data_IF_875014012756
#
_entry.id   IF_875014012756
#
_cell.length_a   1.000
_cell.length_b   1.000
_cell.length_c   1.000
_cell.angle_alpha   90.00
_cell.angle_beta   90.00
_cell.angle_gamma   90.00
#
_symmetry.space_group_name_H-M   'P 1'
#
loop_
_entity.id
_entity.type
_entity.pdbx_description
1 polymer ?
#
# COMPACT_ATOMS: atom_id res chain seq x y z
N UNK A 1 14.85 12.50 9.62
CA UNK A 1 13.68 11.24 10.09
C UNK A 1 14.74 10.31 10.55
N UNK A 2 14.19 10.39 12.24
CA UNK A 2 14.68 9.05 12.85
C UNK A 2 14.21 8.29 12.75
N UNK A 3 15.13 7.21 13.64
CA UNK A 3 14.67 5.25 13.21
C UNK A 3 13.31 5.41 14.00
N UNK A 4 13.27 6.32 14.89
CA UNK A 4 11.40 5.95 15.49
C UNK A 4 10.18 6.49 14.30
N UNK A 5 10.68 7.49 14.11
CA UNK A 5 9.98 8.10 12.68
C UNK A 5 9.70 7.37 11.28
N UNK A 6 11.10 6.10 10.85
CA UNK A 6 10.88 5.76 9.68
C UNK A 6 10.14 4.05 10.18
N UNK A 7 10.10 3.50 11.61
CA UNK A 7 9.39 2.98 11.98
C UNK A 7 8.33 2.95 11.82
N UNK A 8 7.75 3.89 12.20
CA UNK A 8 6.71 4.25 12.28
C UNK A 8 6.04 4.76 10.90
N UNK A 9 6.79 5.18 9.99
CA UNK A 9 6.41 5.17 8.72
C UNK A 9 6.10 3.88 8.19
N UNK A 10 7.23 2.99 8.43
CA UNK A 10 7.65 1.85 7.78
C UNK A 10 5.95 0.80 7.77
N UNK A 11 5.76 1.36 9.61
CA UNK A 11 4.39 0.47 10.14
C UNK A 11 2.85 0.95 9.49
N UNK A 12 2.75 2.38 9.31
CA UNK A 12 1.93 2.40 8.45
C UNK A 12 1.51 2.28 7.22
N UNK A 13 3.22 2.02 6.69
CA UNK A 13 2.61 1.08 5.17
C UNK A 13 2.40 -0.38 5.40
N UNK A 14 2.80 -1.25 6.30
CA UNK A 14 2.50 -2.81 5.99
C UNK A 14 1.06 -2.88 6.63
N UNK A 15 0.91 -1.75 7.83
CA UNK A 15 -0.55 -1.70 8.23
C UNK A 15 -1.99 -1.63 6.88
N UNK A 16 -1.48 -0.58 6.08
CA UNK A 16 -2.20 0.38 4.95
C UNK A 16 -2.08 -1.07 4.16
N UNK A 17 -1.10 -1.94 3.51
CA UNK A 17 -1.03 -2.38 2.81
C UNK A 17 -2.10 -3.90 3.13
N UNK A 18 -1.66 -4.58 4.39
CA UNK A 18 -2.63 -5.32 4.96
C UNK A 18 -4.33 -5.19 5.20
N UNK A 19 -4.31 -3.95 5.10
CA UNK A 19 -5.77 -3.60 5.35
C UNK A 19 -6.64 -3.38 3.87
N UNK A 20 -5.71 -3.48 2.75
CA UNK A 20 -6.42 -3.80 1.19
C UNK A 20 -6.26 -5.20 1.57
N UNK A 21 -5.52 -6.02 1.68
CA UNK A 21 -5.60 -7.24 1.45
C UNK A 21 -6.28 -8.07 2.11
N UNK A 22 -6.93 -7.59 3.48
CA UNK A 22 -7.52 -8.20 4.09
C UNK A 22 -9.37 -7.98 4.06
N UNK A 23 -9.03 -7.07 2.98
CA UNK A 23 -10.35 -6.67 2.38
C UNK A 23 -10.95 -7.43 0.96
N UNK A 24 -9.52 -8.65 1.24
CA UNK A 24 -9.44 -9.14 -0.34
C UNK A 24 -9.84 -10.94 0.26
N UNK A 25 -10.14 -11.18 1.64
CA UNK A 25 -10.12 -12.34 2.17
C UNK A 25 -9.20 -13.21 2.87
N UNK A 26 -7.93 -13.33 1.87
CA UNK A 26 -6.31 -13.23 2.43
C UNK A 26 -5.38 -13.06 1.38
N UNK A 27 -4.27 -12.49 2.17
CA UNK A 27 -2.86 -11.61 1.70
C UNK A 27 -2.83 -13.02 0.91
N UNK A 28 -2.45 -12.76 -0.35
CA UNK A 28 -1.52 -14.00 -0.86
C UNK A 28 -0.04 -13.64 -0.83
N UNK A 29 0.52 -14.48 -0.95
CA UNK A 29 2.32 -14.49 -0.86
C UNK A 29 2.78 -13.72 -1.77
N UNK A 30 2.29 -13.69 -2.66
CA UNK A 30 2.91 -12.67 -4.25
C UNK A 30 2.91 -11.89 -3.36
N UNK A 31 1.39 -10.79 -3.01
CA UNK A 31 1.24 -9.37 -2.53
C UNK A 31 2.67 -9.00 -1.36
N UNK A 32 2.48 -10.15 -0.05
CA UNK A 32 3.27 -9.99 0.94
C UNK A 32 4.68 -9.77 0.35
N UNK A 33 5.71 -10.06 -0.44
CA UNK A 33 6.85 -10.20 -0.75
C UNK A 33 6.89 -8.71 -1.67
N UNK A 34 6.06 -8.38 -2.30
CA UNK A 34 5.59 -6.93 -3.18
C UNK A 34 5.51 -5.88 -2.35
N UNK A 35 5.05 -6.48 -0.80
CA UNK A 35 4.70 -5.31 0.01
C UNK A 35 6.06 -4.60 0.73
N UNK A 36 7.10 -5.60 0.70
CA UNK A 36 8.26 -5.50 1.33
C UNK A 36 9.39 -4.91 0.25
N UNK A 37 9.18 -5.26 -0.94
CA UNK A 37 10.01 -4.64 -1.80
C UNK A 37 9.64 -3.23 -2.53
N UNK A 38 8.19 -3.09 -2.37
CA UNK A 38 7.50 -1.55 -2.98
C UNK A 38 7.74 -0.50 -1.55
N UNK A 39 8.08 -1.15 -0.34
CA UNK A 39 8.86 -0.13 0.68
C UNK A 39 10.48 -0.08 0.72
N UNK A 40 11.14 -0.89 0.44
CA UNK A 40 12.39 -0.48 -0.29
C UNK A 40 12.67 0.09 -0.83
N UNK A 41 11.84 0.28 -2.39
CA UNK A 41 12.00 0.85 -3.40
C UNK A 41 11.17 2.41 -3.64
N UNK A 42 10.05 3.03 -2.93
CA UNK A 42 9.93 3.66 -2.85
C UNK A 42 9.87 4.63 -1.39
N UNK A 43 9.80 4.34 -0.50
CA UNK A 43 10.22 4.90 1.11
C UNK A 43 11.54 4.60 1.38
N UNK A 44 12.99 4.15 0.42
CA UNK A 44 14.21 3.66 1.13
C UNK A 44 14.27 2.73 2.39
N UNK A 45 13.54 2.37 2.88
CA UNK A 45 13.51 1.36 4.53
C UNK A 45 15.03 0.45 3.78
N UNK A 46 15.24 0.13 4.50
CA UNK A 46 15.96 -1.27 4.49
C UNK A 46 15.21 -2.25 5.29
N UNK A 47 15.84 -3.81 5.07
CA UNK A 47 15.23 -5.11 4.98
C UNK A 47 14.99 -5.12 6.82
N UNK A 48 15.65 -4.84 7.24
CA UNK A 48 15.75 -5.01 8.93
C UNK A 48 14.27 -4.10 9.65
N UNK A 49 14.27 -2.47 8.83
CA UNK A 49 13.16 -1.47 9.60
C UNK A 49 11.54 -2.37 9.09
N UNK A 50 11.94 -3.03 7.70
CA UNK A 50 10.47 -4.09 7.44
C UNK A 50 10.30 -4.87 8.26
N UNK A 51 11.39 -5.57 8.58
CA UNK A 51 11.03 -6.92 9.44
C UNK A 51 10.59 -6.38 10.96
N UNK A 52 11.46 -5.44 11.48
CA UNK A 52 10.74 -4.82 12.44
C UNK A 52 9.51 -4.23 12.57
N UNK A 53 9.25 -3.52 11.08
CA UNK A 53 7.87 -3.39 11.32
C UNK A 53 6.29 -3.94 11.20
N UNK A 54 7.05 -4.77 10.50
CA UNK A 54 6.28 -6.57 10.75
C UNK A 54 5.63 -7.08 11.94
N UNK A 55 6.67 -6.65 13.17
CA UNK A 55 6.37 -7.83 14.45
C UNK A 55 4.93 -7.16 15.09
N UNK A 56 4.61 -8.46 15.12
CA UNK A 56 3.12 -8.61 15.72
C UNK A 56 3.07 -7.90 16.68
N UNK A 57 3.65 -7.29 17.29
CA UNK A 57 3.70 -6.41 19.13
C UNK A 57 3.19 -4.99 18.10
N UNK A 58 3.84 -4.48 17.61
CA UNK A 58 3.62 -3.18 16.59
C UNK A 58 2.30 -3.47 15.67
N UNK A 59 2.15 -3.87 15.26
CA UNK A 59 1.26 -4.03 14.24
C UNK A 59 -0.15 -4.56 14.80
N UNK A 60 -0.16 -5.63 15.27
CA UNK A 60 -1.76 -6.24 16.53
C UNK A 60 -2.57 -5.16 16.93
N UNK A 61 -1.66 -4.76 17.26
CA UNK A 61 -2.50 -3.20 18.44
C UNK A 61 -3.15 -2.33 17.34
N UNK A 62 -2.65 -2.23 16.41
CA UNK A 62 -3.62 -0.99 15.36
C UNK A 62 -4.31 -1.03 14.72
N UNK A 63 -5.73 -0.32 14.95
CA UNK A 63 -6.82 -0.22 13.66
C UNK A 63 -6.44 0.47 12.76
N UNK A 64 -8.15 0.29 12.41
CA UNK A 64 -7.66 0.65 10.75
C UNK A 64 -7.97 2.33 10.57
N UNK A 65 -8.49 2.37 12.16
CA UNK A 65 -8.62 4.69 12.37
C UNK A 65 -7.56 4.31 12.65
N UNK A 66 -6.57 3.77 13.08
CA UNK A 66 -5.15 4.52 13.74
C UNK A 66 -4.27 4.48 12.19
N UNK A 67 -4.41 3.58 11.21
CA UNK A 67 -3.82 3.43 9.99
C UNK A 67 -4.46 5.05 9.34
N UNK A 68 -5.74 5.23 9.58
CA UNK A 68 -6.31 6.29 8.19
C UNK A 68 -5.84 7.72 8.93
N UNK A 69 -5.75 7.46 10.20
CA UNK A 69 -5.19 8.85 11.25
C UNK A 69 -3.55 9.35 10.93
N UNK A 70 -2.65 8.30 10.65
CA UNK A 70 -1.58 7.85 10.86
C UNK A 70 -1.45 8.83 9.03
N UNK A 71 -1.74 7.89 8.34
CA UNK A 71 -1.57 8.43 7.32
C UNK A 71 -1.98 9.97 6.78
N UNK A 72 -3.02 10.87 7.31
CA UNK A 72 -3.29 11.90 7.65
C UNK A 72 -2.41 12.65 8.14
N UNK A 73 -1.79 12.10 8.81
CA UNK A 73 -0.55 13.53 9.91
C UNK A 73 1.22 13.41 9.21
N UNK A 74 0.73 12.46 7.68
CA UNK A 74 2.17 12.71 7.16
C UNK A 74 2.38 13.92 6.08
N UNK A 75 3.54 14.22 5.76
CA UNK A 75 3.41 15.36 4.70
C UNK A 75 2.46 14.61 3.54
N UNK A 76 2.20 15.35 2.68
CA UNK A 76 1.24 15.39 1.51
C UNK A 76 2.27 14.25 0.64
N UNK A 77 3.63 14.80 0.70
CA UNK A 77 4.29 13.38 -0.62
C UNK A 77 4.21 12.17 0.05
N UNK A 78 4.72 12.04 1.35
CA UNK A 78 4.82 10.98 1.88
C UNK A 78 3.21 10.14 1.91
N UNK A 79 2.41 10.76 1.91
CA UNK A 79 1.08 10.11 1.91
C UNK A 79 0.65 9.58 0.68
N UNK A 80 0.88 10.27 -0.28
CA UNK A 80 0.49 9.85 -1.59
C UNK A 80 1.50 8.76 -2.18
N UNK A 81 3.01 8.70 -1.82
CA UNK A 81 3.72 7.53 -1.85
C UNK A 81 2.93 6.07 -1.64
N UNK A 82 2.82 6.17 0.10
CA UNK A 82 1.84 5.48 0.55
C UNK A 82 0.44 5.02 -0.11
N UNK A 83 -0.38 5.85 -0.69
CA UNK A 83 -1.22 5.40 -1.78
C UNK A 83 -1.01 4.98 -2.66
N UNK A 84 0.04 5.26 -3.21
CA UNK A 84 0.37 4.71 -4.69
C UNK A 84 1.04 3.15 -4.52
N UNK A 85 1.96 3.01 -3.94
CA UNK A 85 2.61 1.85 -4.10
C UNK A 85 1.34 0.68 -3.33
N UNK A 86 0.64 0.76 -2.50
CA UNK A 86 -0.54 -0.02 -2.07
C UNK A 86 -1.36 0.09 -3.08
N UNK A 87 -1.61 0.88 -4.22
CA UNK A 87 -2.96 0.71 -5.31
C UNK A 87 -1.55 -0.56 -6.24
N UNK A 88 -0.46 -0.19 -6.60
CA UNK A 88 0.25 -0.99 -7.52
C UNK A 88 0.38 -2.37 -6.63
N UNK A 89 0.56 -2.75 -5.30
CA UNK A 89 0.14 -3.75 -4.49
C UNK A 89 -0.92 -4.43 -5.01
N UNK A 90 -1.90 -4.18 -5.12
CA UNK A 90 -3.23 -4.88 -5.17
C UNK A 90 -3.42 -4.85 -6.88
N UNK A 91 -2.48 -3.87 -7.34
CA UNK A 91 -2.69 -3.98 -8.82
C UNK A 91 -1.88 -5.35 -9.72
N UNK A 92 -0.94 -6.17 -8.53
CA UNK A 92 -0.03 -6.60 -8.63
C UNK A 92 -0.87 -8.01 -9.75
N UNK A 93 -2.10 -8.04 -9.57
CA UNK A 93 -2.52 -9.29 -10.30
C UNK A 93 -4.12 -8.93 -11.08
N UNK A 94 -3.57 -7.48 -11.75
CA UNK A 94 -4.15 -7.00 -12.77
C UNK A 94 -5.59 -6.31 -12.62
N UNK A 95 -6.06 -6.51 -11.16
CA UNK A 95 -7.57 -6.36 -10.57
C UNK A 95 -7.43 -6.01 -9.66
N UNK A 96 -8.51 -5.31 -9.70
CA UNK A 96 -9.02 -5.24 -7.73
C UNK A 96 -9.92 -5.04 -7.72
N UNK A 97 -10.54 -5.94 -6.55
CA UNK A 97 -11.47 -6.33 -5.69
C UNK A 97 -12.19 -5.70 -4.96
N UNK A 98 -13.66 -5.43 -5.55
CA UNK A 98 -14.52 -4.10 -4.66
C UNK A 98 -14.19 -3.78 -3.72
N UNK A 99 -13.43 -4.50 -2.43
CA UNK A 99 -13.14 -4.28 -1.30
C UNK A 99 -11.64 -3.71 -1.16
N UNK A 100 -11.30 -3.65 -2.13
CA UNK A 100 -9.48 -3.26 -2.26
C UNK A 100 -9.53 -1.76 -2.91
N UNK A 101 -10.66 -1.65 -3.58
CA UNK A 101 -10.72 -0.06 -4.24
C UNK A 101 -11.51 0.85 -3.23
N UNK A 102 -12.34 -0.07 -2.20
CA UNK A 102 -13.26 0.73 -1.41
C UNK A 102 -12.26 1.49 -0.51
N UNK A 103 -11.20 0.71 -0.04
CA UNK A 103 -10.12 1.22 0.58
C UNK A 103 -8.84 1.84 0.35
N UNK A 104 -8.87 1.73 -0.97
CA UNK A 104 -7.90 2.79 -1.72
C UNK A 104 -8.60 4.25 -1.77
N UNK A 105 -10.13 3.90 -1.70
CA UNK A 105 -11.22 5.23 -2.05
C UNK A 105 -11.14 6.03 -0.31
N UNK A 106 -10.92 5.07 0.42
CA UNK A 106 -11.07 5.59 1.69
C UNK A 106 -9.60 6.19 2.71
N UNK A 107 -8.65 5.58 1.63
CA UNK A 107 -6.81 6.08 2.07
C UNK A 107 -6.96 7.54 1.44
N UNK A 108 -7.19 7.36 0.06
CA UNK A 108 -7.00 8.86 -0.98
C UNK A 108 -8.14 9.91 -0.18
N UNK A 109 -9.30 9.83 0.41
CA UNK A 109 -10.26 10.58 0.81
C UNK A 109 -9.41 11.03 2.62
N UNK A 110 -8.49 10.13 3.11
CA UNK A 110 -8.16 10.80 4.70
C UNK A 110 -6.71 11.61 4.38
N UNK A 111 -6.36 11.98 3.05
CA UNK A 111 -5.02 12.55 2.64
C UNK A 111 -5.65 13.31 1.47
N UNK A 112 -6.97 13.50 1.62
CA UNK A 112 -7.86 14.81 0.80
C UNK A 112 -7.11 14.94 -0.68
N UNK A 113 -7.27 13.95 -1.53
CA UNK A 113 -7.24 13.40 -3.03
C UNK A 113 -9.22 13.24 -3.07
N UNK A 114 -9.31 14.50 -4.10
CA UNK A 114 -10.33 14.36 -4.42
C UNK A 114 -10.89 12.93 -5.31
N UNK A 115 -11.95 12.75 -5.81
CA UNK A 115 -12.46 11.37 -6.38
C UNK A 115 -12.16 11.67 -7.82
N UNK A 116 -12.05 12.88 -8.34
CA UNK A 116 -11.05 12.92 -10.26
C UNK A 116 -9.56 12.39 -10.19
N UNK A 117 -8.82 12.54 -9.27
CA UNK A 117 -7.85 12.77 -8.90
C UNK A 117 -7.53 11.25 -8.76
N UNK A 118 -8.33 10.31 -7.73
CA UNK A 118 -8.16 8.75 -7.47
C UNK A 118 -8.68 8.30 -8.64
N UNK A 119 -9.37 8.81 -9.31
CA UNK A 119 -10.19 7.37 -10.45
C UNK A 119 -8.77 7.96 -11.74
N UNK A 120 -8.10 9.13 -11.92
CA UNK A 120 -6.96 8.94 -12.41
C UNK A 120 -5.72 8.39 -11.80
N UNK A 121 -5.94 8.25 -10.73
CA UNK A 121 -4.57 7.42 -10.52
C UNK A 121 -5.26 6.18 -10.48
N UNK A 122 -6.23 5.45 -10.05
CA UNK A 122 -6.45 4.12 -10.79
C UNK A 122 -6.68 3.58 -12.54
N UNK A 123 -6.86 4.33 -13.02
CA UNK A 123 -6.63 4.37 -14.71
C UNK A 123 -5.42 4.33 -14.72
N UNK A 124 -4.36 5.42 -14.42
CA UNK A 124 -2.98 4.92 -15.43
C UNK A 124 -2.48 3.81 -14.24
N UNK A 125 -2.44 3.77 -13.09
CA UNK A 125 -1.71 2.43 -12.33
C UNK A 125 -2.28 0.83 -12.84
N UNK A 126 -3.43 0.97 -13.65
CA UNK A 126 -4.18 -0.19 -14.90
C UNK A 126 -3.45 -0.36 -15.90
N UNK A 127 -3.00 1.06 -16.58
CA UNK A 127 -2.55 1.09 -17.91
C UNK A 127 -1.05 0.54 -17.62
N UNK A 128 -0.07 0.90 -16.47
CA UNK A 128 0.91 0.50 -15.73
C UNK A 128 1.11 -0.89 -16.09
N UNK A 129 0.21 -1.29 -14.84
CA UNK A 129 -0.12 -2.57 -14.41
C UNK A 129 0.14 -3.53 -15.86
N UNK A 130 -1.00 -3.34 -16.98
CA UNK A 130 -1.13 -3.78 -18.11
C UNK A 130 0.30 -3.68 -19.15
N UNK A 131 1.23 -2.89 -18.83
CA UNK A 131 2.44 -2.44 -19.76
C UNK A 131 3.73 -3.70 -19.01
N UNK A 132 3.35 -3.82 -17.56
CA UNK A 132 4.94 -4.49 -17.09
C UNK A 132 4.11 -5.93 -17.28
N UNK A 133 3.40 -6.71 -18.08
CA UNK A 133 3.43 -7.69 -18.43
C UNK A 133 2.44 -7.92 -19.77
N UNK A 134 3.26 -7.68 -21.25
CA UNK A 134 2.44 -7.64 -22.17
C UNK A 134 1.80 -8.84 -22.57
N UNK A 135 0.80 -8.86 -22.77
CA UNK A 135 -0.37 -9.94 -23.12
C UNK A 135 0.22 -10.69 -24.13
N UNK A 136 0.86 -12.00 -23.65
CA UNK A 136 1.44 -13.05 -24.01
C UNK A 136 2.56 -14.02 -23.26
N UNK A 137 2.74 -14.46 -22.34
CA UNK A 137 3.51 -15.05 -21.59
C UNK A 137 2.38 -16.28 -21.27
N UNK A 138 2.43 -17.75 -21.10
CA UNK A 138 1.53 -18.09 -20.41
C UNK A 138 2.27 -18.02 -19.38
N UNK A 139 1.28 -18.54 -18.04
CA UNK A 139 1.42 -19.12 -16.97
C UNK A 139 2.35 -20.37 -16.64
N UNK A 140 3.91 -20.44 -16.37
CA UNK A 140 4.58 -21.94 -16.07
C UNK A 140 4.42 -21.80 -14.94
#
# INVERSE_FOLDING_TARGET
MTDSDQLHLATLWFLSARAMAVAGEEMPTVQEAATGLYAQAILGFTEEICCEAKDAEYISNKTLIDCLSGVRQLPRELAEKILTGIMMISYSDRSMKPLEVRWASMLASAIEVSPDEFQRCCVNARVIASMLRPHGAPAS
#
